data_IF_703883951474
#
_entry.id   IF_703883951474
#
_cell.length_a   1.000
_cell.length_b   1.000
_cell.length_c   1.000
_cell.angle_alpha   90.00
_cell.angle_beta   90.00
_cell.angle_gamma   90.00
#
_symmetry.space_group_name_H-M   'P 1'
#
loop_
_entity.id
_entity.type
_entity.pdbx_description
1 polymer ?
#
# COMPACT_ATOMS: atom_id res chain seq x y z
N UNK A 1 8.30 -19.35 -3.35
CA UNK A 1 7.21 -19.35 -4.29
C UNK A 1 6.92 -17.78 -4.74
N UNK A 2 7.81 -17.63 -6.07
CA UNK A 2 8.24 -16.40 -6.18
C UNK A 2 7.24 -15.24 -6.06
N UNK A 3 7.58 -13.95 -5.71
CA UNK A 3 6.32 -12.91 -6.21
C UNK A 3 7.14 -11.80 -6.52
N UNK A 4 6.05 -11.79 -7.14
CA UNK A 4 6.08 -9.95 -8.12
C UNK A 4 5.50 -8.91 -7.96
N UNK A 5 6.70 -7.92 -7.37
CA UNK A 5 6.66 -6.67 -6.65
C UNK A 5 6.23 -5.38 -6.96
N UNK A 6 5.20 -4.57 -7.08
CA UNK A 6 5.08 -3.46 -8.12
C UNK A 6 5.07 -2.56 -7.28
N UNK A 7 5.73 -1.26 -7.85
CA UNK A 7 6.06 -0.34 -7.14
C UNK A 7 5.52 0.84 -7.27
N UNK A 8 4.72 1.73 -6.34
CA UNK A 8 3.55 2.35 -6.48
C UNK A 8 4.86 3.85 -6.51
N UNK A 9 4.13 4.77 -7.41
CA UNK A 9 4.70 6.09 -7.47
C UNK A 9 4.88 6.89 -6.29
N UNK A 10 4.32 6.72 -5.07
CA UNK A 10 4.36 6.89 -3.40
C UNK A 10 6.02 7.07 -3.30
N UNK A 11 6.26 5.58 -3.33
CA UNK A 11 7.44 5.14 -3.12
C UNK A 11 8.55 5.76 -3.53
N UNK A 12 8.48 5.86 -4.88
CA UNK A 12 9.82 6.86 -5.25
C UNK A 12 9.69 7.91 -4.86
N UNK A 13 8.80 8.58 -4.82
CA UNK A 13 8.83 10.15 -4.57
C UNK A 13 9.30 10.19 -3.27
N UNK A 14 8.75 9.17 -2.30
CA UNK A 14 9.94 9.74 -0.87
C UNK A 14 10.96 8.83 -0.67
N UNK A 15 11.40 8.11 -1.61
CA UNK A 15 12.80 6.90 -1.01
C UNK A 15 13.55 7.22 -2.42
N UNK A 16 14.69 7.65 -2.49
CA UNK A 16 15.78 7.97 -3.61
C UNK A 16 16.31 6.87 -3.93
N UNK A 17 16.34 5.53 -3.30
CA UNK A 17 17.30 4.41 -3.52
C UNK A 17 15.78 3.52 -4.47
N UNK A 18 14.92 3.98 -3.79
CA UNK A 18 13.61 3.31 -4.58
C UNK A 18 13.44 3.99 -6.12
N UNK A 19 13.49 5.51 -6.29
CA UNK A 19 13.52 5.81 -7.36
C UNK A 19 15.21 5.59 -8.43
N UNK A 20 16.35 4.56 -7.77
CA UNK A 20 17.25 4.22 -8.51
C UNK A 20 16.87 2.84 -8.85
N UNK A 21 16.51 2.34 -7.96
CA UNK A 21 15.99 0.96 -8.45
C UNK A 21 14.66 0.82 -9.71
N UNK A 22 13.92 2.10 -9.63
CA UNK A 22 13.14 1.93 -10.91
C UNK A 22 13.72 2.42 -12.20
N UNK A 23 14.68 3.49 -11.78
CA UNK A 23 15.41 3.64 -13.04
C UNK A 23 16.33 2.72 -13.54
N UNK A 24 16.92 2.00 -12.48
CA UNK A 24 17.87 0.44 -13.21
C UNK A 24 16.89 -0.46 -13.78
N UNK A 25 15.98 -0.89 -12.84
CA UNK A 25 15.08 -2.07 -13.19
C UNK A 25 13.97 -2.45 -13.61
N UNK A 26 13.12 -0.63 -13.44
CA UNK A 26 11.99 -0.70 -13.76
C UNK A 26 11.12 -0.79 -12.42
N UNK A 27 9.48 -0.46 -12.91
CA UNK A 27 8.38 -0.19 -11.89
C UNK A 27 8.28 -1.62 -11.35
N UNK A 28 8.91 -3.16 -11.62
CA UNK A 28 8.09 -3.96 -11.44
C UNK A 28 9.37 -4.87 -11.11
N UNK A 29 9.56 -5.53 -9.65
CA UNK A 29 10.59 -6.65 -9.11
C UNK A 29 10.04 -7.62 -9.04
N UNK A 30 11.00 -8.93 -9.26
CA UNK A 30 10.94 -10.19 -8.95
C UNK A 30 11.10 -10.64 -7.70
N UNK A 31 11.10 -11.43 -7.16
CA UNK A 31 11.78 -12.32 -6.10
C UNK A 31 11.12 -13.96 -5.77
N UNK A 32 12.17 -14.25 -5.34
CA UNK A 32 12.47 -15.85 -4.93
C UNK A 32 11.57 -15.99 -4.18
N UNK A 33 11.11 -15.23 -3.08
CA UNK A 33 9.81 -15.28 -2.14
C UNK A 33 9.33 -13.83 -1.63
N UNK A 34 8.65 -14.04 -0.68
CA UNK A 34 8.22 -12.71 0.16
C UNK A 34 9.12 -12.21 0.94
N UNK A 35 9.72 -12.91 1.87
CA UNK A 35 10.53 -12.75 2.76
C UNK A 35 12.27 -12.17 2.20
N UNK A 36 12.53 -12.24 1.39
CA UNK A 36 13.36 -11.80 -0.01
C UNK A 36 12.82 -10.21 -0.09
N UNK A 37 11.47 -10.07 -0.51
CA UNK A 37 10.87 -8.70 -0.96
C UNK A 37 10.84 -8.07 0.13
N UNK A 38 10.71 -8.16 1.95
CA UNK A 38 9.98 -7.84 2.90
C UNK A 38 11.60 -7.01 3.32
N UNK A 39 12.88 -8.29 2.98
CA UNK A 39 14.26 -7.79 3.18
C UNK A 39 14.69 -6.46 2.32
N UNK A 40 14.63 -6.52 0.64
CA UNK A 40 14.67 -5.69 0.22
C UNK A 40 13.97 -4.22 1.01
N UNK A 41 12.84 -4.31 0.97
CA UNK A 41 12.20 -2.98 1.48
C UNK A 41 12.74 -2.63 2.82
N UNK A 42 12.48 -3.72 3.57
CA UNK A 42 14.40 -3.21 5.09
C UNK A 42 15.39 -2.52 4.86
N UNK A 43 15.80 -2.94 3.52
CA UNK A 43 17.49 -2.48 3.38
C UNK A 43 16.75 -0.84 2.49
N UNK A 44 16.22 -0.67 1.65
CA UNK A 44 15.76 0.51 1.35
C UNK A 44 15.47 1.61 2.27
N UNK A 45 14.48 0.86 3.12
CA UNK A 45 14.64 1.71 4.46
C UNK A 45 15.39 2.71 5.30
N UNK A 46 16.40 1.69 5.24
CA UNK A 46 17.61 2.16 5.90
C UNK A 46 18.34 3.54 5.11
N UNK A 47 17.96 4.57 5.96
CA UNK A 47 18.56 5.75 5.21
C UNK A 47 17.66 6.82 4.81
N UNK A 48 17.06 6.43 4.20
CA UNK A 48 15.87 7.09 3.38
C UNK A 48 14.17 7.03 3.88
N UNK A 49 13.38 7.70 3.43
CA UNK A 49 11.91 7.48 3.58
C UNK A 49 11.67 6.07 3.81
N UNK A 50 10.92 5.60 4.94
CA UNK A 50 10.11 4.33 5.16
C UNK A 50 9.50 3.93 4.03
N UNK A 51 9.77 2.62 3.61
CA UNK A 51 8.87 1.98 2.67
C UNK A 51 9.08 -0.22 3.11
N UNK A 52 7.40 -0.37 2.96
CA UNK A 52 7.40 -1.88 3.07
C UNK A 52 6.86 -2.45 1.61
N UNK A 53 6.41 -3.66 2.18
CA UNK A 53 5.61 -4.31 1.19
C UNK A 53 4.21 -5.00 1.59
N UNK A 54 3.24 -4.71 0.86
CA UNK A 54 1.89 -4.89 1.42
C UNK A 54 1.35 -6.09 -0.09
N UNK A 55 0.83 -7.16 0.66
CA UNK A 55 0.41 -8.08 -0.68
C UNK A 55 -0.88 -7.29 -1.27
N UNK A 56 -0.83 -7.53 -2.64
CA UNK A 56 -2.32 -6.97 -3.36
C UNK A 56 -3.69 -7.81 -2.86
N UNK A 57 -4.35 -7.23 -3.04
CA UNK A 57 -5.36 -6.95 -3.13
C UNK A 57 -5.86 -8.49 -3.77
N UNK A 58 -6.98 -9.64 -3.14
CA UNK A 58 -7.55 -10.64 -4.27
C UNK A 58 -8.00 -9.91 -5.56
N UNK A 59 -8.97 -9.05 -5.01
CA UNK A 59 -9.63 -8.08 -6.24
C UNK A 59 -8.82 -7.15 -7.37
N UNK A 60 -7.51 -6.89 -6.92
CA UNK A 60 -7.15 -6.34 -7.74
C UNK A 60 -6.23 -7.40 -8.37
N UNK A 61 -7.21 -7.24 -10.00
CA UNK A 61 -7.05 -8.25 -10.80
C UNK A 61 -5.77 -8.41 -11.73
N UNK A 62 -4.30 -7.81 -11.34
CA UNK A 62 -3.54 -7.37 -12.07
C UNK A 62 -2.23 -8.32 -11.76
N UNK A 63 -1.46 -8.59 -12.34
CA UNK A 63 -0.20 -10.12 -12.36
C UNK A 63 0.94 -9.40 -11.40
N UNK A 64 0.36 -8.89 -10.26
CA UNK A 64 1.42 -8.40 -8.83
C UNK A 64 1.20 -9.01 -7.51
N UNK A 65 1.34 -9.64 -7.30
CA UNK A 65 1.19 -10.39 -5.67
C UNK A 65 1.71 -9.50 -4.48
N UNK A 66 1.84 -8.42 -4.75
CA UNK A 66 2.89 -7.32 -3.64
C UNK A 66 3.02 -5.96 -4.40
N UNK A 67 2.74 -4.79 -3.38
CA UNK A 67 3.06 -3.70 -3.92
C UNK A 67 4.37 -3.01 -2.88
N UNK A 68 5.13 -2.38 -3.12
CA UNK A 68 6.13 -1.55 -2.44
C UNK A 68 5.10 -0.06 -1.58
N UNK A 69 5.46 0.12 -0.73
CA UNK A 69 4.27 0.79 -0.42
C UNK A 69 5.61 2.24 0.77
N UNK A 70 5.37 3.63 0.46
CA UNK A 70 5.97 4.27 1.61
C UNK A 70 4.87 5.17 2.57
N UNK A 71 5.21 5.56 3.70
CA UNK A 71 4.54 5.65 4.74
C UNK A 71 4.11 7.56 4.04
N UNK A 72 2.53 7.64 3.97
CA UNK A 72 2.38 9.33 3.85
C UNK A 72 2.30 9.73 4.91
N UNK A 73 3.29 10.09 5.44
CA UNK A 73 3.57 11.41 6.52
C UNK A 73 2.57 12.59 5.65
N UNK A 74 1.39 12.31 5.20
CA UNK A 74 0.31 13.44 4.57
C UNK A 74 -0.96 13.19 5.10
N UNK A 75 -0.91 14.35 6.43
CA UNK A 75 -2.19 14.00 7.12
C UNK A 75 -3.21 14.56 6.42
N UNK A 76 -3.62 14.88 5.18
CA UNK A 76 -4.46 15.38 4.11
C UNK A 76 -5.14 13.51 3.82
N UNK A 77 -4.10 12.52 4.07
CA UNK A 77 -4.74 11.08 2.87
C UNK A 77 -5.00 10.76 4.12
N UNK A 78 -4.90 10.28 5.45
CA UNK A 78 -4.91 10.13 6.51
C UNK A 78 -6.59 10.37 6.85
N UNK A 79 -6.76 12.20 7.03
CA UNK A 79 -8.23 12.34 7.22
C UNK A 79 -9.01 11.93 5.98
N UNK A 80 -8.37 11.45 4.55
CA UNK A 80 -9.20 11.44 3.61
C UNK A 80 -10.07 10.15 3.51
N UNK A 81 -8.81 9.07 4.53
CA UNK A 81 -9.01 7.42 4.55
C UNK A 81 -10.27 7.65 5.42
N UNK A 82 -10.03 8.43 6.64
CA UNK A 82 -11.16 7.98 8.00
C UNK A 82 -12.15 8.89 7.63
N UNK A 83 -12.37 9.74 6.81
CA UNK A 83 -13.55 10.57 5.85
C UNK A 83 -14.47 9.35 5.30
N UNK A 84 -13.74 8.18 4.45
CA UNK A 84 -14.42 6.73 4.36
C UNK A 84 -14.76 6.02 4.69
N UNK A 85 -13.77 5.69 5.95
CA UNK A 85 -14.08 5.17 7.28
C UNK A 85 -15.42 5.58 7.85
N UNK A 86 -15.54 7.01 8.21
CA UNK A 86 -16.61 7.24 8.44
C UNK A 86 -17.92 7.27 8.07
N UNK A 87 -18.46 7.41 7.10
CA UNK A 87 -19.75 7.02 5.94
C UNK A 87 -19.70 5.62 6.07
N UNK A 88 -18.83 4.95 5.71
CA UNK A 88 -18.79 3.16 5.45
C UNK A 88 -19.75 2.62 6.84
N UNK A 89 -19.27 3.23 8.39
CA UNK A 89 -19.87 2.86 9.62
C UNK A 89 -21.44 3.90 10.00
N UNK A 90 -21.25 5.07 9.47
CA UNK A 90 -22.71 5.80 9.45
C UNK A 90 -24.10 5.13 8.46
N UNK A 91 -23.62 3.99 7.51
CA UNK A 91 -24.39 3.13 6.45
C UNK A 91 -24.86 1.62 7.45
N UNK A 92 -24.04 1.84 8.51
CA UNK A 92 -24.72 0.51 9.32
C UNK A 92 -25.34 0.98 10.52
N UNK A 93 -25.79 2.21 10.81
CA UNK A 93 -26.99 2.01 11.48
C UNK A 93 -28.05 2.03 10.88
N UNK A 94 -28.57 0.71 11.26
CA UNK A 94 -30.52 0.06 10.69
C UNK A 94 -31.08 0.93 11.64
N UNK A 95 -31.69 1.94 11.51
CA UNK A 95 -33.27 2.80 12.20
C UNK A 95 -34.16 1.71 12.17
N UNK A 96 -34.21 0.76 13.10
CA UNK A 96 -35.14 -0.22 13.48
C UNK A 96 -36.29 0.89 13.57
N UNK A 97 -37.67 0.20 13.39
CA UNK A 97 -39.05 0.22 13.67
C UNK A 97 -39.13 0.90 14.63
N UNK A 98 -39.95 2.10 14.72
CA UNK A 98 -40.77 2.27 15.88
C UNK A 98 -42.45 2.53 14.91
N UNK A 99 -43.68 1.51 15.21
CA UNK A 99 -45.18 1.70 14.66
C UNK A 99 -45.21 3.12 15.83
N UNK A 100 -46.47 3.19 15.43
CA UNK A 100 -47.26 4.11 16.27
C UNK A 100 -48.17 5.25 15.49
N UNK A 101 -49.38 5.09 14.63
CA UNK A 101 -50.66 5.49 15.45
C UNK A 101 -51.67 5.92 14.62
#
# INVERSE_FOLDING_TARGET
>A
MSVVVAIKPSARKRNAKVGTAVFEEGPRREFADREAAERWAADLSAGDGHVWIASAHPEDGGDVDCYLLSRATNAKLEAAYDKRRRRLREDGATQRSLDGA
#
